data_IF_232393988430
#
_entry.id   IF_232393988430
#
_cell.length_a   1.000
_cell.length_b   1.000
_cell.length_c   1.000
_cell.angle_alpha   90.00
_cell.angle_beta   90.00
_cell.angle_gamma   90.00
#
_symmetry.space_group_name_H-M   'P 1'
#
loop_
_entity.id
_entity.type
_entity.pdbx_description
1 polymer ?
#
# COMPACT_ATOMS: atom_id res chain seq x y z
N UNK A 1 7.12 33.12 8.09
CA UNK A 1 7.55 31.85 8.62
C UNK A 1 8.51 30.96 8.16
N UNK A 2 9.52 31.11 9.40
CA UNK A 2 10.94 30.40 8.64
C UNK A 2 10.41 28.72 9.21
N UNK A 3 10.22 27.90 7.71
CA UNK A 3 10.49 26.75 7.60
C UNK A 3 11.36 25.97 7.78
N UNK A 4 11.31 25.10 9.30
CA UNK A 4 12.79 24.85 9.21
C UNK A 4 13.04 23.33 8.85
N UNK A 5 13.71 23.54 8.22
CA UNK A 5 14.10 22.35 7.07
C UNK A 5 14.70 21.18 8.43
N UNK A 6 14.01 20.16 8.56
CA UNK A 6 14.95 19.41 9.49
C UNK A 6 15.32 18.51 8.56
N UNK A 7 16.79 18.99 9.19
CA UNK A 7 18.30 17.93 8.07
C UNK A 7 18.00 16.87 9.19
N UNK A 8 18.03 15.52 7.69
CA UNK A 8 18.09 14.20 8.40
C UNK A 8 19.52 13.86 8.95
N UNK A 9 19.44 12.78 9.43
CA UNK A 9 20.80 12.21 10.60
C UNK A 9 22.33 12.09 9.92
N UNK A 10 23.26 12.09 10.51
CA UNK A 10 24.34 11.28 9.52
C UNK A 10 24.48 10.21 9.09
N UNK A 11 23.79 9.33 10.10
CA UNK A 11 23.61 7.79 9.61
C UNK A 11 22.57 7.79 8.56
N UNK A 12 21.54 8.26 8.21
CA UNK A 12 20.74 8.31 7.15
C UNK A 12 21.85 8.91 5.98
N UNK A 13 22.38 9.84 6.18
CA UNK A 13 23.08 10.12 4.97
C UNK A 13 24.16 9.01 4.20
N UNK A 14 25.11 8.43 5.00
CA UNK A 14 25.35 7.17 5.11
C UNK A 14 24.61 5.94 4.20
N UNK A 15 23.58 6.17 5.20
CA UNK A 15 22.49 5.02 4.31
C UNK A 15 22.31 4.55 2.95
N UNK A 16 22.16 6.01 2.22
CA UNK A 16 21.71 6.90 0.95
C UNK A 16 23.46 6.75 0.29
N UNK A 17 24.53 7.23 0.82
CA UNK A 17 25.68 7.30 0.07
C UNK A 17 26.24 6.41 -1.30
N UNK A 18 25.87 4.84 -0.20
CA UNK A 18 26.43 4.00 -1.41
C UNK A 18 25.64 3.81 -2.53
N UNK A 19 23.92 3.58 -2.58
CA UNK A 19 23.08 3.59 -3.87
C UNK A 19 23.46 4.87 -4.81
N UNK A 20 23.24 5.89 -4.03
CA UNK A 20 22.85 7.14 -4.95
C UNK A 20 24.87 6.77 -5.76
N UNK A 21 25.88 6.54 -4.71
CA UNK A 21 27.38 6.53 -5.27
C UNK A 21 26.66 5.04 -6.69
N UNK A 22 26.35 4.45 -6.46
CA UNK A 22 26.43 2.83 -7.39
C UNK A 22 24.93 3.05 -8.59
N UNK A 23 24.70 4.54 -8.54
CA UNK A 23 23.68 4.80 -9.98
C UNK A 23 21.90 4.40 -9.53
N UNK A 24 21.54 4.61 -7.99
CA UNK A 24 20.12 4.24 -7.90
C UNK A 24 19.71 5.93 -7.74
N UNK A 25 19.19 6.17 -8.85
CA UNK A 25 18.56 8.01 -8.53
C UNK A 25 17.10 7.76 -7.82
N UNK A 26 16.67 6.60 -7.90
CA UNK A 26 14.98 6.60 -7.15
C UNK A 26 15.15 6.95 -5.96
N UNK A 27 14.47 8.00 -4.96
CA UNK A 27 14.25 8.58 -3.55
C UNK A 27 13.38 7.76 -3.10
N UNK A 28 12.13 7.36 -3.76
CA UNK A 28 11.34 6.54 -3.18
C UNK A 28 11.82 4.96 -2.36
N UNK A 29 11.35 4.79 -1.46
CA UNK A 29 11.37 4.00 -0.56
C UNK A 29 11.14 2.86 -1.49
N UNK A 30 12.43 1.68 -1.38
CA UNK A 30 12.10 0.14 -1.95
C UNK A 30 10.75 -0.68 -1.22
N UNK A 31 10.09 -1.28 -1.93
CA UNK A 31 8.51 -2.34 -1.34
C UNK A 31 9.31 -2.51 0.11
N UNK A 32 8.71 -2.23 1.08
CA UNK A 32 9.17 -2.53 2.54
C UNK A 32 8.39 -3.96 2.71
N UNK A 33 9.10 -4.68 3.22
CA UNK A 33 9.00 -6.25 3.82
C UNK A 33 7.96 -6.52 5.04
N UNK A 34 6.65 -5.37 4.81
CA UNK A 34 6.15 -5.86 5.74
C UNK A 34 4.87 -7.00 5.89
N UNK A 35 3.76 -7.62 6.71
CA UNK A 35 3.75 -8.72 6.63
C UNK A 35 2.30 -8.18 5.42
N UNK A 36 2.25 -9.45 4.45
CA UNK A 36 1.53 -9.41 3.59
C UNK A 36 0.14 -8.88 4.34
N UNK A 37 -0.52 -8.39 3.12
CA UNK A 37 -2.23 -7.87 3.91
C UNK A 37 -2.80 -9.03 3.87
N UNK A 38 -3.53 -9.69 4.80
CA UNK A 38 -4.06 -10.99 5.34
C UNK A 38 -5.16 -11.07 3.97
N UNK A 39 -5.78 -9.69 3.99
CA UNK A 39 -7.15 -9.61 3.12
C UNK A 39 -6.81 -9.46 1.26
N UNK A 40 -5.64 -8.62 1.28
CA UNK A 40 -5.80 -8.31 -0.61
C UNK A 40 -4.52 -9.43 -1.31
N UNK A 41 -5.63 -10.94 -0.92
CA UNK A 41 -4.91 -12.18 -2.11
C UNK A 41 -5.20 -11.64 -3.26
N UNK A 42 -4.83 -12.51 -4.05
CA UNK A 42 -5.27 -12.46 -5.48
C UNK A 42 -6.68 -12.67 -6.18
N UNK A 43 -6.90 -13.94 -5.03
CA UNK A 43 -8.32 -14.36 -4.89
C UNK A 43 -9.34 -13.60 -4.34
N UNK A 44 -9.27 -12.77 -3.66
CA UNK A 44 -10.09 -11.72 -2.56
C UNK A 44 -10.06 -10.47 -3.96
N UNK A 45 -9.16 -10.11 -4.20
CA UNK A 45 -9.09 -9.09 -5.49
C UNK A 45 -10.07 -9.35 -6.60
N UNK A 46 -9.65 -10.54 -7.19
CA UNK A 46 -10.90 -11.46 -7.89
C UNK A 46 -12.67 -11.11 -7.57
N UNK A 47 -12.30 -11.61 -6.67
CA UNK A 47 -13.81 -11.86 -5.83
C UNK A 47 -14.59 -10.78 -5.89
N UNK A 48 -13.62 -9.38 -5.37
CA UNK A 48 -14.05 -8.29 -4.79
C UNK A 48 -14.67 -7.65 -6.46
N UNK A 49 -13.64 -8.01 -7.45
CA UNK A 49 -14.25 -6.83 -8.62
C UNK A 49 -15.37 -8.00 -9.67
N UNK A 50 -15.42 -9.00 -9.10
CA UNK A 50 -16.68 -10.05 -9.35
C UNK A 50 -17.93 -9.29 -8.89
N UNK A 51 -18.31 -9.15 -7.72
CA UNK A 51 -18.94 -8.92 -6.81
C UNK A 51 -19.46 -7.50 -7.01
N UNK A 52 -18.27 -6.11 -7.55
CA UNK A 52 -18.75 -5.10 -8.06
C UNK A 52 -19.28 -4.71 -9.11
N UNK A 53 -19.22 -6.44 -10.24
CA UNK A 53 -19.14 -6.54 -11.80
C UNK A 53 -20.73 -6.64 -11.74
N UNK A 54 -21.33 -7.54 -10.90
CA UNK A 54 -22.18 -8.10 -10.60
C UNK A 54 -23.21 -7.01 -9.62
N UNK A 55 -23.04 -6.60 -8.80
CA UNK A 55 -23.45 -5.44 -8.12
C UNK A 55 -23.03 -4.23 -7.62
N UNK A 56 -22.90 -3.18 -8.61
CA UNK A 56 -22.20 -1.75 -8.12
C UNK A 56 -22.68 -1.15 -6.94
N UNK A 57 -23.94 -1.88 -6.30
CA UNK A 57 -24.49 -0.81 -5.28
C UNK A 57 -23.81 -1.70 -3.74
N UNK A 58 -23.18 -2.59 -3.97
CA UNK A 58 -22.41 -3.56 -2.69
C UNK A 58 -21.84 -2.54 -1.49
N UNK A 59 -22.22 -2.64 -0.97
CA UNK A 59 -21.24 -1.60 0.17
C UNK A 59 -20.26 -2.52 0.47
N UNK A 60 -19.09 -1.88 1.37
CA UNK A 60 -17.64 -2.22 1.73
C UNK A 60 -18.06 -3.16 2.71
N UNK A 61 -18.99 -2.75 3.77
CA UNK A 61 -19.45 -3.80 4.86
C UNK A 61 -19.98 -4.93 4.88
N UNK A 62 -20.49 -5.02 3.45
CA UNK A 62 -21.39 -6.32 3.06
C UNK A 62 -20.36 -6.98 2.35
N UNK A 63 -19.30 -6.33 1.38
CA UNK A 63 -18.46 -7.06 1.00
C UNK A 63 -17.09 -8.07 1.87
N UNK A 64 -16.72 -6.97 2.88
CA UNK A 64 -16.11 -7.34 4.25
C UNK A 64 -16.44 -8.49 5.17
N UNK A 65 -17.85 -8.70 4.69
CA UNK A 65 -18.36 -9.80 5.60
C UNK A 65 -18.67 -11.02 4.95
N UNK A 66 -18.73 -11.16 3.63
CA UNK A 66 -18.77 -12.08 2.79
C UNK A 66 -17.37 -12.89 2.34
N UNK A 67 -16.51 -11.82 2.71
CA UNK A 67 -14.67 -12.09 2.11
C UNK A 67 -14.39 -12.77 3.50
N UNK A 68 -15.21 -12.37 4.48
CA UNK A 68 -14.05 -12.44 6.24
C UNK A 68 -13.02 -11.30 6.00
N UNK A 69 -12.44 -10.44 5.36
CA UNK A 69 -11.61 -9.79 5.43
C UNK A 69 -12.37 -8.22 6.33
N UNK A 70 -10.92 -7.04 6.79
CA UNK A 70 -11.26 -6.09 7.15
C UNK A 70 -11.63 -5.40 6.05
N UNK A 71 -12.48 -4.26 6.11
CA UNK A 71 -13.29 -3.54 5.03
C UNK A 71 -12.43 -2.49 4.88
N UNK A 72 -11.14 -1.98 5.36
CA UNK A 72 -9.58 -1.38 5.14
C UNK A 72 -9.18 -2.29 4.19
N UNK A 73 -8.91 -3.53 4.33
CA UNK A 73 -8.55 -4.31 2.92
C UNK A 73 -9.62 -4.50 1.94
N UNK A 74 -11.20 -4.29 1.84
CA UNK A 74 -11.47 -4.03 0.68
C UNK A 74 -11.54 -2.46 0.31
N UNK A 75 -11.23 -1.52 0.83
CA UNK A 75 -11.10 -0.51 0.80
C UNK A 75 -9.89 -0.41 -0.26
N UNK A 76 -8.72 -1.10 0.10
CA UNK A 76 -7.54 -0.75 -0.54
C UNK A 76 -7.50 -1.17 -1.74
N UNK A 77 -7.91 -2.71 -1.62
CA UNK A 77 -8.65 -3.65 -3.32
C UNK A 77 -9.76 -2.52 -3.96
N UNK A 78 -10.33 -1.82 -3.75
CA UNK A 78 -11.46 -1.00 -4.78
C UNK A 78 -10.26 0.07 -5.18
N UNK A 79 -9.57 0.65 -4.36
CA UNK A 79 -8.64 2.10 -4.72
C UNK A 79 -7.09 1.73 -5.53
N UNK A 80 -6.72 0.54 -5.31
CA UNK A 80 -5.14 -0.01 -5.47
C UNK A 80 -5.24 -1.28 -6.50
N UNK A 81 -6.15 -1.89 -6.80
CA UNK A 81 -6.02 -3.08 -7.12
C UNK A 81 -7.48 -3.20 -8.88
#
# INVERSE_FOLDING_TARGET
>A
MLVKVDAVSKKCVFEWFKPFRDGKEDVKDEPRSGRPPTGTTPDNIERVRWMLADDRRLSLRMTAEELKISQDSVSNIINEH
#
